data_IF_605298500778
#
_entry.id   IF_605298500778
#
_cell.length_a   1.000
_cell.length_b   1.000
_cell.length_c   1.000
_cell.angle_alpha   90.00
_cell.angle_beta   90.00
_cell.angle_gamma   90.00
#
_symmetry.space_group_name_H-M   'P 1'
#
loop_
_entity.id
_entity.type
_entity.pdbx_description
1 polymer ?
#
# COMPACT_ATOMS: atom_id res chain seq x y z
N UNK A 1 -37.84 5.61 7.67
CA UNK A 1 -35.90 5.70 6.78
C UNK A 1 -35.79 4.69 8.05
N UNK A 2 -34.65 3.89 7.47
CA UNK A 2 -34.34 2.80 8.37
C UNK A 2 -32.41 2.22 8.30
N UNK A 3 -31.77 1.90 9.01
CA UNK A 3 -30.92 1.48 8.74
C UNK A 3 -30.84 -0.13 8.28
N UNK A 4 -29.96 -0.64 7.54
CA UNK A 4 -29.95 -1.97 6.95
C UNK A 4 -28.80 -2.39 7.08
N UNK A 5 -28.89 -4.19 7.01
CA UNK A 5 -27.24 -4.56 6.80
C UNK A 5 -26.70 -4.74 5.48
N UNK A 6 -25.83 -4.35 5.38
CA UNK A 6 -24.69 -4.10 3.97
C UNK A 6 -24.90 -5.39 3.26
N UNK A 7 -25.53 -5.35 1.78
CA UNK A 7 -25.51 -6.29 0.86
C UNK A 7 -26.82 -7.22 1.30
N UNK A 8 -27.52 -6.90 2.51
CA UNK A 8 -28.65 -7.52 2.95
C UNK A 8 -29.50 -6.52 3.44
N UNK A 9 -30.42 -5.72 2.57
CA UNK A 9 -31.18 -4.87 3.11
C UNK A 9 -32.75 -5.10 3.25
N UNK A 10 -32.72 -6.66 3.75
CA UNK A 10 -34.05 -6.80 3.80
C UNK A 10 -33.73 -7.08 5.84
N UNK A 11 -32.75 -7.05 6.14
CA UNK A 11 -32.40 -7.25 7.42
C UNK A 11 -32.59 -5.37 7.80
N UNK A 12 -33.20 -5.27 9.07
CA UNK A 12 -33.37 -4.13 9.79
C UNK A 12 -32.19 -4.33 10.88
N UNK A 13 -31.48 -3.15 10.73
CA UNK A 13 -30.59 -3.22 12.18
C UNK A 13 -31.25 -2.23 13.20
N UNK A 14 -31.31 -1.04 12.40
CA UNK A 14 -32.22 0.05 13.63
C UNK A 14 -33.05 0.74 12.91
N UNK A 15 -34.24 1.68 13.60
CA UNK A 15 -34.97 2.83 13.24
C UNK A 15 -34.39 3.66 13.00
N UNK A 16 -34.53 4.60 12.08
CA UNK A 16 -34.10 6.17 12.14
C UNK A 16 -35.50 7.24 12.21
N UNK A 17 -35.54 7.58 12.99
CA UNK A 17 -36.57 8.54 13.46
C UNK A 17 -37.04 9.74 12.47
N UNK A 18 -38.35 9.99 12.42
CA UNK A 18 -38.66 10.85 11.90
C UNK A 18 -37.69 12.34 11.48
N UNK A 19 -37.44 12.55 12.71
CA UNK A 19 -36.23 13.54 12.97
C UNK A 19 -35.13 13.55 11.93
N UNK A 20 -34.39 12.57 12.53
CA UNK A 20 -32.99 12.20 11.67
C UNK A 20 -33.62 12.08 10.56
N UNK A 21 -34.72 11.50 9.74
CA UNK A 21 -34.68 11.48 8.07
C UNK A 21 -35.09 12.84 7.67
N UNK A 22 -35.83 13.71 8.38
CA UNK A 22 -35.93 15.33 8.13
C UNK A 22 -34.68 15.96 8.19
N UNK A 23 -33.52 16.24 8.72
CA UNK A 23 -32.02 16.58 9.21
C UNK A 23 -31.61 15.70 7.82
N UNK A 24 -31.65 14.47 7.62
CA UNK A 24 -30.82 13.58 6.81
C UNK A 24 -30.99 14.62 4.97
N UNK A 25 -32.32 15.07 5.05
CA UNK A 25 -32.83 15.00 3.68
C UNK A 25 -32.60 16.93 3.62
N UNK A 26 -32.74 17.76 4.88
CA UNK A 26 -32.91 18.82 4.84
C UNK A 26 -31.12 19.09 4.10
N UNK A 27 -30.22 18.23 5.18
CA UNK A 27 -29.05 18.19 4.82
C UNK A 27 -28.63 18.23 3.12
N UNK A 28 -29.13 17.35 2.91
CA UNK A 28 -28.31 16.65 1.43
C UNK A 28 -29.49 17.56 0.57
N UNK A 29 -30.63 18.53 0.79
CA UNK A 29 -31.34 19.35 0.21
C UNK A 29 -30.82 20.82 0.30
N UNK A 30 -29.51 21.06 1.00
CA UNK A 30 -29.00 22.31 1.12
C UNK A 30 -30.12 23.01 2.14
N UNK A 31 -30.91 22.81 2.49
CA UNK A 31 -31.58 23.13 3.77
C UNK A 31 -31.65 22.93 4.77
N UNK A 32 -31.02 22.47 5.18
CA UNK A 32 -30.15 22.03 6.79
C UNK A 32 -29.84 23.40 7.73
N UNK A 33 -30.34 23.62 8.71
CA UNK A 33 -29.75 24.49 9.85
C UNK A 33 -28.58 23.56 10.66
N UNK A 34 -27.57 24.75 11.71
CA UNK A 34 -26.79 23.25 12.67
C UNK A 34 -27.08 22.60 13.68
N UNK A 35 -28.66 22.97 13.78
CA UNK A 35 -29.27 21.55 14.63
C UNK A 35 -29.68 20.05 13.95
N UNK A 36 -30.40 20.83 12.78
CA UNK A 36 -30.17 19.44 11.59
C UNK A 36 -28.84 19.02 11.06
N UNK A 37 -27.68 19.95 11.08
CA UNK A 37 -26.59 19.01 10.73
C UNK A 37 -26.16 18.02 11.73
N UNK A 38 -26.03 18.43 12.94
CA UNK A 38 -25.88 17.64 14.39
C UNK A 38 -26.88 16.34 14.28
N UNK A 39 -27.91 16.54 14.11
CA UNK A 39 -29.04 15.48 14.23
C UNK A 39 -28.60 14.58 12.68
N UNK A 40 -28.20 15.17 11.77
CA UNK A 40 -27.86 13.87 10.87
C UNK A 40 -26.71 13.57 10.46
N UNK A 41 -25.81 14.23 10.78
CA UNK A 41 -24.14 13.55 11.67
C UNK A 41 -24.22 11.96 12.11
N UNK A 42 -24.94 12.38 13.41
CA UNK A 42 -25.35 11.43 14.29
C UNK A 42 -26.30 9.95 13.65
N UNK A 43 -27.15 10.68 12.69
CA UNK A 43 -27.69 9.21 12.41
C UNK A 43 -26.55 8.49 11.16
N UNK A 44 -26.07 9.45 10.43
CA UNK A 44 -24.55 8.92 9.72
C UNK A 44 -23.46 7.80 10.17
N UNK A 45 -23.15 8.49 11.84
CA UNK A 45 -22.27 7.86 12.71
C UNK A 45 -22.90 6.39 13.29
N UNK A 46 -23.90 6.72 13.29
CA UNK A 46 -24.85 5.09 13.61
C UNK A 46 -24.70 4.52 12.62
N UNK A 47 -24.95 4.58 11.77
CA UNK A 47 -25.54 3.70 10.25
C UNK A 47 -23.88 3.31 10.19
N UNK A 48 -22.54 3.71 9.99
CA UNK A 48 -21.83 3.71 10.03
C UNK A 48 -20.96 3.03 10.91
N UNK A 49 -21.04 3.08 12.06
CA UNK A 49 -20.86 1.90 13.52
C UNK A 49 -21.38 0.83 13.60
N UNK A 50 -22.55 0.48 13.26
CA UNK A 50 -23.34 -0.39 13.00
C UNK A 50 -23.18 -1.24 11.58
N UNK A 51 -22.05 -0.96 10.85
CA UNK A 51 -21.60 -1.62 9.08
C UNK A 51 -22.89 -1.39 8.07
N UNK A 52 -23.89 -0.45 8.57
CA UNK A 52 -25.08 -0.77 7.41
C UNK A 52 -24.68 0.31 6.71
N UNK A 53 -26.30 0.12 5.71
CA UNK A 53 -26.84 1.51 4.77
C UNK A 53 -27.97 2.12 5.32
N UNK A 54 -28.00 2.67 4.79
CA UNK A 54 -29.32 3.53 5.44
C UNK A 54 -30.85 3.65 4.32
N UNK A 55 -31.88 2.81 4.45
CA UNK A 55 -32.93 2.80 3.65
C UNK A 55 -33.69 4.07 3.83
N UNK A 56 -33.96 4.96 2.52
CA UNK A 56 -34.79 5.67 1.95
C UNK A 56 -36.19 5.22 2.15
N UNK A 57 -36.84 6.25 2.37
CA UNK A 57 -38.84 5.49 2.30
C UNK A 57 -39.44 6.79 1.39
N UNK A 58 -38.55 7.20 0.44
CA UNK A 58 -39.39 7.88 -0.50
C UNK A 58 -40.32 7.05 -1.38
N UNK A 59 -39.88 6.04 -1.74
CA UNK A 59 -40.72 4.87 -2.67
C UNK A 59 -40.86 4.27 -1.96
N UNK A 60 -42.45 3.43 -2.22
CA UNK A 60 -42.90 2.82 -1.65
C UNK A 60 -43.04 1.09 -2.66
N UNK A 61 -41.68 0.69 -2.74
CA UNK A 61 -41.87 -0.40 -3.80
C UNK A 61 -40.84 -1.33 -2.73
N UNK A 62 -41.21 -2.71 -3.50
CA UNK A 62 -40.55 -3.82 -2.74
C UNK A 62 -38.62 -3.85 -2.25
N UNK A 63 -37.85 -3.26 -3.44
CA UNK A 63 -37.27 -2.67 -3.11
C UNK A 63 -37.36 -0.94 -3.47
N UNK A 64 -36.28 -0.66 -2.09
CA UNK A 64 -36.25 0.78 -1.51
C UNK A 64 -34.58 1.47 -1.79
N UNK A 65 -34.19 2.62 -2.39
CA UNK A 65 -33.07 3.00 -2.43
C UNK A 65 -32.33 3.11 -1.04
N UNK A 66 -31.09 3.27 -1.56
CA UNK A 66 -30.29 2.99 -0.15
C UNK A 66 -28.67 4.04 -0.76
N UNK A 67 -28.83 4.43 0.48
CA UNK A 67 -27.74 5.27 1.13
C UNK A 67 -26.37 4.93 1.92
N UNK A 68 -25.12 5.00 1.49
CA UNK A 68 -23.94 4.45 2.25
C UNK A 68 -23.19 5.42 2.84
N UNK A 69 -23.15 5.61 4.16
CA UNK A 69 -22.55 6.14 4.82
C UNK A 69 -20.82 5.95 4.26
N UNK A 70 -20.05 7.00 3.70
CA UNK A 70 -18.50 7.45 3.75
C UNK A 70 -17.96 8.39 4.37
N UNK A 71 -17.24 7.95 4.94
CA UNK A 71 -16.00 8.27 5.46
C UNK A 71 -15.19 9.31 4.98
N UNK A 72 -14.64 10.25 5.09
CA UNK A 72 -13.82 11.33 4.14
C UNK A 72 -12.81 11.67 5.52
N UNK A 73 -11.53 12.30 4.97
CA UNK A 73 -10.40 12.47 6.08
C UNK A 73 -10.86 13.33 7.03
N UNK A 74 -11.69 14.12 6.87
CA UNK A 74 -12.27 15.56 7.99
C UNK A 74 -13.60 15.42 7.80
N UNK A 75 -14.58 14.57 7.43
CA UNK A 75 -15.84 15.13 6.62
C UNK A 75 -16.86 13.38 6.27
N UNK A 76 -17.98 13.39 6.61
CA UNK A 76 -19.29 12.28 6.63
C UNK A 76 -19.62 13.03 6.01
N UNK A 77 -20.14 11.80 4.80
CA UNK A 77 -21.25 12.73 3.49
C UNK A 77 -22.14 11.13 3.34
N UNK A 78 -23.21 11.31 2.70
CA UNK A 78 -24.00 10.24 1.35
C UNK A 78 -23.65 9.61 0.55
N UNK A 79 -23.27 8.24 -0.17
CA UNK A 79 -23.05 8.08 -1.57
C UNK A 79 -24.28 7.34 -1.65
N UNK A 80 -25.15 7.48 -2.80
CA UNK A 80 -26.33 6.67 -3.13
C UNK A 80 -25.90 4.98 -3.85
N UNK A 81 -26.53 4.16 -4.09
CA UNK A 81 -25.77 3.19 -4.40
C UNK A 81 -26.92 2.91 -5.18
N UNK A 82 -26.85 3.12 -6.32
CA UNK A 82 -27.07 2.47 -7.72
C UNK A 82 -26.93 1.06 -8.42
N UNK A 83 -27.62 0.71 -9.22
CA UNK A 83 -27.81 -1.10 -9.33
C UNK A 83 -26.07 -1.06 -10.02
N UNK A 84 -25.28 -2.41 -9.98
CA UNK A 84 -24.16 -2.76 -10.40
C UNK A 84 -24.21 -3.19 -11.61
N UNK A 85 -23.90 -2.65 -13.01
CA UNK A 85 -23.49 -2.31 -14.23
C UNK A 85 -23.34 -3.82 -14.54
N UNK A 86 -23.85 -4.42 -15.55
CA UNK A 86 -23.48 -5.80 -16.30
C UNK A 86 -24.48 -6.61 -16.73
N UNK A 87 -26.21 -6.93 -16.67
CA UNK A 87 -27.06 -7.86 -17.11
C UNK A 87 -28.14 -7.10 -17.09
N UNK A 88 -28.65 -6.81 -18.31
CA UNK A 88 -30.33 -6.04 -18.94
C UNK A 88 -31.34 -6.76 -18.27
N UNK A 89 -31.17 -8.01 -17.80
CA UNK A 89 -32.20 -8.74 -17.25
C UNK A 89 -32.02 -9.28 -15.44
N UNK A 90 -31.12 -8.56 -15.18
CA UNK A 90 -30.88 -8.67 -12.97
C UNK A 90 -30.57 -7.75 -12.78
N UNK A 91 -31.33 -7.50 -11.84
CA UNK A 91 -31.50 -6.36 -10.58
C UNK A 91 -32.37 -4.88 -10.78
N UNK A 92 -33.51 -5.32 -10.23
CA UNK A 92 -34.47 -4.33 -9.63
C UNK A 92 -33.92 -3.88 -8.31
N UNK A 93 -33.21 -4.27 -7.66
CA UNK A 93 -32.67 -4.41 -6.10
C UNK A 93 -32.40 -2.98 -5.52
N UNK A 94 -32.52 -2.03 -6.44
CA UNK A 94 -31.63 -0.24 -6.19
C UNK A 94 -32.31 0.48 -6.98
N UNK A 95 -33.75 0.53 -6.39
CA UNK A 95 -34.33 1.92 -7.62
C UNK A 95 -33.79 3.36 -7.25
N UNK A 96 -33.85 3.66 -7.84
CA UNK A 96 -33.33 5.85 -7.29
C UNK A 96 -34.44 5.89 -6.36
N UNK A 97 -34.27 7.42 -6.24
CA UNK A 97 -35.16 7.86 -5.24
C UNK A 97 -36.49 8.20 -5.65
N UNK A 98 -37.60 8.86 -5.22
CA UNK A 98 -38.66 9.88 -6.02
C UNK A 98 -38.04 10.77 -6.25
N UNK A 99 -38.66 11.34 -7.79
CA UNK A 99 -38.47 12.78 -8.21
C UNK A 99 -38.32 14.19 -6.93
N UNK A 100 -39.01 13.55 -6.23
CA UNK A 100 -39.26 15.36 -4.66
C UNK A 100 -38.02 14.78 -3.78
N UNK A 101 -37.20 13.76 -3.95
CA UNK A 101 -36.56 13.60 -2.92
C UNK A 101 -35.33 14.33 -3.21
N UNK A 102 -34.77 14.97 -2.24
CA UNK A 102 -33.30 15.39 -2.54
C UNK A 102 -31.96 14.35 -2.76
N UNK A 103 -32.27 13.37 -2.31
CA UNK A 103 -31.15 12.05 -2.69
C UNK A 103 -31.40 11.56 -3.95
N UNK A 104 -32.44 12.13 -5.08
CA UNK A 104 -32.84 11.98 -6.71
C UNK A 104 -31.72 12.35 -7.76
N UNK A 105 -31.42 11.35 -8.28
CA UNK A 105 -30.60 11.96 -9.63
C UNK A 105 -31.53 12.09 -10.97
N UNK A 106 -31.44 12.87 -11.73
CA UNK A 106 -31.56 12.81 -13.10
C UNK A 106 -30.58 11.83 -13.97
N UNK A 107 -31.03 11.06 -14.32
CA UNK A 107 -30.53 10.26 -15.37
C UNK A 107 -29.11 9.99 -15.54
N UNK A 108 -28.26 9.09 -14.98
CA UNK A 108 -26.98 8.41 -15.19
C UNK A 108 -26.14 8.85 -16.17
N UNK A 109 -25.43 10.40 -15.72
CA UNK A 109 -24.62 10.67 -16.98
C UNK A 109 -23.36 9.90 -16.00
N UNK A 110 -23.08 9.57 -15.56
CA UNK A 110 -21.70 8.72 -14.92
C UNK A 110 -21.09 7.79 -15.79
N UNK A 111 -20.28 7.58 -16.77
CA UNK A 111 -19.93 6.28 -17.47
C UNK A 111 -19.41 5.30 -16.27
N UNK A 112 -19.42 4.09 -15.78
CA UNK A 112 -18.70 3.19 -15.19
C UNK A 112 -17.62 3.61 -15.51
N UNK A 113 -16.50 4.14 -14.65
CA UNK A 113 -14.70 4.83 -15.06
C UNK A 113 -13.92 3.16 -14.87
N UNK A 114 -14.03 2.34 -15.49
CA UNK A 114 -13.59 1.12 -15.52
C UNK A 114 -11.94 1.72 -15.12
N UNK A 115 -11.73 0.18 -14.33
CA UNK A 115 -10.59 0.56 -13.61
C UNK A 115 -8.98 0.50 -14.52
N UNK A 116 -8.68 1.69 -15.09
CA UNK A 116 -7.52 2.05 -15.81
C UNK A 116 -6.01 1.78 -14.78
N UNK A 117 -5.28 0.41 -14.93
CA UNK A 117 -3.99 0.41 -15.09
C UNK A 117 -2.96 0.92 -14.03
N UNK A 118 -2.39 0.26 -13.36
CA UNK A 118 -1.19 0.77 -12.49
C UNK A 118 0.28 0.44 -13.38
N UNK A 119 1.11 0.66 -13.89
CA UNK A 119 1.87 0.99 -14.12
C UNK A 119 3.43 1.05 -13.30
N UNK A 120 3.84 1.76 -12.62
CA UNK A 120 4.68 2.93 -11.96
C UNK A 120 4.48 3.27 -10.49
N UNK A 121 5.06 3.08 -9.81
CA UNK A 121 5.53 3.33 -8.70
C UNK A 121 5.58 4.73 -7.99
N UNK A 122 4.98 5.54 -7.16
CA UNK A 122 5.48 6.52 -6.80
C UNK A 122 7.03 6.46 -6.44
N UNK A 123 7.75 8.05 -7.17
CA UNK A 123 8.98 8.38 -6.04
C UNK A 123 9.04 8.29 -4.96
N UNK A 124 10.45 7.86 -4.45
CA UNK A 124 10.69 8.12 -2.95
C UNK A 124 10.71 9.62 -2.43
N UNK A 125 10.02 10.04 -1.36
CA UNK A 125 10.05 11.09 -0.40
C UNK A 125 11.01 10.74 0.11
N UNK A 126 12.10 11.33 -0.35
CA UNK A 126 13.76 10.89 0.64
C UNK A 126 13.68 11.84 1.47
N UNK A 127 12.72 13.30 1.67
CA UNK A 127 13.31 14.21 2.87
C UNK A 127 12.28 14.20 3.93
N UNK A 128 10.98 12.94 3.78
CA UNK A 128 9.97 13.50 4.70
C UNK A 128 10.23 12.63 5.94
N UNK A 129 10.93 12.81 6.94
CA UNK A 129 11.15 12.01 8.30
C UNK A 129 9.48 11.76 8.95
N UNK A 130 9.01 12.79 8.55
CA UNK A 130 7.07 12.13 9.25
C UNK A 130 6.51 10.83 8.73
N UNK A 131 5.69 10.06 9.48
CA UNK A 131 4.69 9.21 8.96
C UNK A 131 3.42 9.91 9.59
N UNK A 132 2.62 9.31 8.50
CA UNK A 132 1.02 10.33 8.66
C UNK A 132 0.44 8.95 9.75
N UNK A 133 0.08 9.88 10.88
CA UNK A 133 -1.11 9.37 11.88
C UNK A 133 -2.40 9.11 11.24
N UNK A 134 -3.43 8.65 11.76
CA UNK A 134 -4.80 8.71 12.02
C UNK A 134 -5.05 10.22 11.48
N UNK A 135 -6.07 10.30 10.69
CA UNK A 135 -6.62 11.56 11.12
C UNK A 135 -8.21 11.66 11.73
N UNK A 136 -8.34 12.73 12.89
CA UNK A 136 -9.22 12.96 13.80
C UNK A 136 -10.75 12.15 13.51
N UNK A 137 -11.53 11.98 13.96
CA UNK A 137 -12.93 11.30 13.82
C UNK A 137 -13.68 12.48 13.23
N UNK A 138 -14.36 12.44 12.50
CA UNK A 138 -14.99 13.53 11.17
C UNK A 138 -16.15 13.61 12.40
N UNK A 139 -15.87 15.13 12.70
CA UNK A 139 -17.17 15.45 13.81
C UNK A 139 -18.39 16.70 12.75
N UNK A 140 -17.90 16.75 11.81
CA UNK A 140 -18.32 17.59 11.08
C UNK A 140 -19.13 17.22 9.82
N UNK A 141 -20.13 17.54 8.74
CA UNK A 141 -20.60 16.80 7.57
C UNK A 141 -19.91 17.25 6.65
N UNK A 142 -19.82 16.94 5.30
CA UNK A 142 -19.05 17.89 4.17
C UNK A 142 -19.78 18.76 3.65
N UNK A 143 -18.86 19.83 3.14
CA UNK A 143 -19.66 21.65 2.79
C UNK A 143 -19.61 21.00 1.30
N UNK A 144 -21.45 21.19 0.57
CA UNK A 144 -21.50 20.65 -0.59
C UNK A 144 -21.14 21.77 -1.95
N UNK A 145 -21.07 23.17 -1.04
CA UNK A 145 -20.27 24.18 -2.25
C UNK A 145 -18.91 24.48 -2.27
N UNK A 146 -18.53 23.71 -1.32
CA UNK A 146 -17.08 23.52 -1.47
C UNK A 146 -16.53 23.04 -2.36
N UNK A 147 -16.21 23.16 -3.91
CA UNK A 147 -15.52 22.57 -4.99
C UNK A 147 -14.74 21.48 -4.26
N UNK A 148 -15.04 20.50 -4.23
CA UNK A 148 -14.21 19.42 -4.35
C UNK A 148 -12.75 19.37 -4.83
N UNK A 149 -11.81 19.77 -4.36
CA UNK A 149 -10.52 19.78 -5.19
C UNK A 149 -10.64 18.45 -5.95
N UNK A 150 -10.69 18.53 -7.50
CA UNK A 150 -10.49 17.77 -8.55
C UNK A 150 -10.04 16.28 -7.72
N UNK A 151 -11.21 15.51 -7.40
CA UNK A 151 -11.01 13.84 -6.72
C UNK A 151 -10.85 13.42 -7.95
N UNK A 152 -9.69 12.93 -8.55
CA UNK A 152 -8.79 11.90 -8.79
C UNK A 152 -9.17 10.69 -8.76
N UNK A 153 -9.94 10.39 -9.60
CA UNK A 153 -10.29 8.91 -10.07
C UNK A 153 -10.00 7.75 -9.88
N UNK A 154 -8.55 8.17 -9.71
CA UNK A 154 -7.52 7.14 -9.62
C UNK A 154 -7.05 6.56 -8.01
N UNK A 155 -8.61 6.19 -7.47
CA UNK A 155 -7.94 5.71 -6.09
C UNK A 155 -7.49 3.83 -5.67
N UNK A 156 -7.55 3.14 -7.30
CA UNK A 156 -6.93 1.85 -7.22
C UNK A 156 -5.69 1.64 -7.27
N UNK A 157 -5.00 2.19 -6.90
CA UNK A 157 -3.62 2.34 -7.61
C UNK A 157 -2.72 2.97 -7.00
N UNK A 158 -2.59 3.98 -6.56
CA UNK A 158 -2.03 4.40 -5.35
C UNK A 158 -1.95 3.52 -3.98
N UNK A 159 -0.70 3.33 -4.07
CA UNK A 159 -0.30 2.18 -2.48
C UNK A 159 -0.72 2.92 -1.75
N UNK A 160 -1.58 3.12 -0.48
CA UNK A 160 -2.11 2.85 0.38
C UNK A 160 -0.82 4.10 1.69
N UNK A 161 -1.39 5.06 1.99
CA UNK A 161 -0.22 5.73 2.64
C UNK A 161 0.54 4.83 3.96
N UNK A 162 -0.44 3.75 4.36
CA UNK A 162 0.54 2.91 5.06
C UNK A 162 1.43 1.96 4.60
N UNK A 163 1.33 1.43 3.57
CA UNK A 163 1.78 0.45 2.56
C UNK A 163 3.38 1.51 2.02
N UNK A 164 3.47 3.13 1.82
CA UNK A 164 4.12 3.82 1.45
C UNK A 164 5.15 3.88 2.43
N UNK A 165 4.85 3.64 4.02
CA UNK A 165 5.75 3.93 5.64
C UNK A 165 6.16 2.60 5.54
N UNK A 166 5.52 1.49 5.02
CA UNK A 166 5.93 0.09 5.12
C UNK A 166 7.09 0.38 4.56
N UNK A 167 7.15 0.47 3.04
CA UNK A 167 8.47 0.92 2.26
C UNK A 167 9.45 1.36 2.46
N UNK A 168 8.76 2.74 3.17
CA UNK A 168 10.11 3.53 3.75
C UNK A 168 10.90 2.78 4.68
N UNK A 169 9.90 2.24 5.66
CA UNK A 169 10.55 1.33 6.56
C UNK A 169 11.71 0.13 6.00
N UNK A 170 11.29 -0.66 5.61
CA UNK A 170 11.86 -1.46 4.38
C UNK A 170 13.30 -1.30 4.03
N UNK A 171 12.68 -0.31 2.96
CA UNK A 171 14.29 0.83 2.18
C UNK A 171 15.41 0.93 3.46
N UNK A 172 14.79 1.34 4.09
CA UNK A 172 15.75 2.22 5.40
C UNK A 172 16.27 1.43 6.10
N UNK A 173 15.99 0.02 6.19
CA UNK A 173 16.39 -1.02 7.36
C UNK A 173 17.22 -1.68 6.13
N UNK A 174 17.12 -1.75 4.91
CA UNK A 174 17.67 -2.70 4.19
C UNK A 174 17.39 -4.20 3.95
N UNK A 175 15.97 -4.27 4.08
CA UNK A 175 15.68 -5.25 4.26
C UNK A 175 14.94 -5.92 2.36
N UNK A 176 14.94 -4.97 1.81
CA UNK A 176 14.63 -5.07 0.41
C UNK A 176 15.96 -5.28 -0.29
N UNK A 177 16.98 -6.09 0.31
CA UNK A 177 18.62 -5.80 -0.03
C UNK A 177 18.68 -7.30 0.27
N UNK A 178 19.50 -8.22 -0.48
CA UNK A 178 20.44 -8.99 -0.35
C UNK A 178 21.43 -8.72 -0.75
N UNK A 179 22.42 -9.06 0.61
CA UNK A 179 23.96 -8.09 0.24
C UNK A 179 24.19 -9.46 -0.10
N UNK A 180 25.82 -9.34 -0.62
CA UNK A 180 26.80 -10.14 -1.29
C UNK A 180 27.10 -11.38 -0.41
N UNK A 181 27.00 -12.52 -0.58
CA UNK A 181 27.64 -13.44 0.27
C UNK A 181 28.82 -13.50 0.99
N UNK A 182 29.46 -12.87 0.30
CA UNK A 182 30.88 -12.61 1.29
C UNK A 182 30.76 -11.71 2.52
N UNK A 183 29.71 -10.98 3.00
CA UNK A 183 29.61 -10.05 3.84
C UNK A 183 29.02 -11.30 4.68
N UNK A 184 29.10 -12.38 4.58
CA UNK A 184 28.12 -13.67 5.62
C UNK A 184 26.42 -13.24 6.14
N UNK A 185 25.71 -12.60 5.51
CA UNK A 185 24.52 -12.32 5.36
C UNK A 185 23.51 -13.09 6.90
N UNK A 186 22.94 -12.86 7.79
CA UNK A 186 22.41 -13.68 8.69
C UNK A 186 20.73 -13.64 8.14
N UNK A 187 20.57 -14.53 8.01
CA UNK A 187 18.74 -14.95 7.43
C UNK A 187 18.17 -15.32 8.76
N UNK A 188 17.63 -14.79 9.27
CA UNK A 188 16.63 -15.33 10.29
C UNK A 188 15.47 -13.88 10.68
N UNK A 189 13.96 -14.24 10.91
CA UNK A 189 13.44 -13.36 11.33
C UNK A 189 13.52 -12.36 12.28
N UNK A 190 14.12 -13.00 13.34
CA UNK A 190 14.73 -11.61 14.55
C UNK A 190 15.42 -10.57 14.41
N UNK A 191 16.75 -11.04 13.54
CA UNK A 191 17.75 -10.04 13.16
C UNK A 191 16.93 -9.18 12.01
N UNK A 192 16.11 -9.36 11.37
CA UNK A 192 15.58 -8.40 9.83
C UNK A 192 14.15 -7.59 11.09
N UNK A 193 13.87 -8.09 11.62
CA UNK A 193 12.77 -7.53 12.66
C UNK A 193 13.52 -6.26 13.40
N UNK A 194 14.41 -6.82 14.04
CA UNK A 194 15.34 -5.57 14.39
C UNK A 194 15.57 -4.76 14.27
N UNK A 195 16.40 -4.93 12.61
CA UNK A 195 16.98 -3.58 11.51
C UNK A 195 15.66 -2.67 11.30
N UNK A 196 14.17 -3.43 11.14
CA UNK A 196 13.10 -2.90 11.09
C UNK A 196 12.92 -1.59 12.37
N UNK A 197 13.08 -2.31 13.54
CA UNK A 197 12.86 -1.61 14.61
C UNK A 197 13.63 -0.35 14.68
N UNK A 198 14.77 -0.53 14.54
CA UNK A 198 16.26 0.43 14.17
C UNK A 198 15.67 1.25 13.35
N UNK A 199 15.27 1.02 12.18
CA UNK A 199 15.25 2.06 10.92
C UNK A 199 13.79 2.86 11.73
N UNK A 200 12.93 2.13 12.17
CA UNK A 200 11.40 3.46 12.83
C UNK A 200 11.59 4.33 13.78
N UNK A 201 13.14 3.95 14.59
CA UNK A 201 13.05 5.23 15.50
C UNK A 201 13.52 6.16 14.70
N UNK A 202 14.18 6.53 13.85
CA UNK A 202 14.48 7.44 12.69
C UNK A 202 13.58 8.44 12.11
N UNK A 203 12.45 7.43 12.65
CA UNK A 203 10.92 7.86 11.53
C UNK A 203 9.95 8.60 12.70
N UNK A 204 9.63 9.84 12.64
CA UNK A 204 8.45 10.52 13.52
C UNK A 204 7.08 10.62 13.32
N UNK A 205 6.34 10.63 14.21
CA UNK A 205 4.65 10.16 14.34
C UNK A 205 4.35 11.10 14.35
N UNK A 206 5.18 12.28 15.45
CA UNK A 206 4.73 13.55 16.24
C UNK A 206 6.15 13.94 16.60
N UNK A 207 6.44 15.21 16.84
CA UNK A 207 7.41 16.20 17.08
C UNK A 207 8.17 15.51 18.20
N UNK A 208 7.82 15.13 19.21
CA UNK A 208 8.21 14.23 20.53
C UNK A 208 8.77 12.49 20.24
N UNK A 209 7.40 12.13 19.29
CA UNK A 209 7.42 10.75 19.12
C UNK A 209 7.96 10.14 18.38
N UNK A 210 8.53 9.07 18.05
CA UNK A 210 9.10 8.55 17.17
C UNK A 210 8.14 7.16 16.40
N UNK A 211 8.12 6.98 14.94
CA UNK A 211 7.04 5.88 14.89
C UNK A 211 7.87 4.25 15.44
N UNK A 212 9.22 4.34 16.10
CA UNK A 212 9.84 3.18 16.83
C UNK A 212 9.50 3.22 18.16
N UNK A 213 8.48 4.05 18.72
CA UNK A 213 8.29 4.21 19.80
C UNK A 213 6.68 3.83 20.00
N UNK A 214 6.33 4.14 19.25
CA UNK A 214 4.74 3.75 18.80
C UNK A 214 4.08 2.69 18.15
N UNK A 215 5.68 2.23 17.87
CA UNK A 215 5.02 1.10 17.14
C UNK A 215 5.31 -0.27 17.70
N UNK A 216 4.79 -1.63 17.42
CA UNK A 216 5.60 -3.08 18.14
C UNK A 216 5.54 -3.70 17.01
N UNK A 217 6.69 -4.78 17.47
CA UNK A 217 6.60 -6.28 16.73
C UNK A 217 6.19 -7.00 16.66
N UNK A 218 5.08 -7.37 18.02
CA UNK A 218 4.94 -8.46 18.56
C UNK A 218 3.04 -8.50 19.08
N UNK A 219 2.66 -9.35 18.48
CA UNK A 219 1.22 -8.93 18.45
C UNK A 219 0.48 -9.41 19.92
N UNK A 220 1.00 -10.17 20.88
CA UNK A 220 0.31 -9.97 22.27
C UNK A 220 0.66 -8.97 22.49
N UNK A 221 1.16 -7.59 22.17
CA UNK A 221 1.01 -6.12 22.46
C UNK A 221 -0.67 -5.75 22.46
N UNK A 222 -0.57 -6.10 21.41
CA UNK A 222 -2.09 -5.78 21.04
C UNK A 222 -3.05 -6.27 21.93
N UNK A 223 -3.13 -7.66 22.58
CA UNK A 223 -4.29 -7.79 23.25
C UNK A 223 -4.11 -7.78 24.93
N UNK A 224 -2.87 -7.04 24.98
CA UNK A 224 -2.44 -6.89 26.53
C UNK A 224 -2.64 -5.16 26.86
N UNK A 225 -3.62 -4.67 27.41
CA UNK A 225 -3.58 -3.67 27.91
C UNK A 225 -2.64 -2.96 28.58
N UNK A 226 -2.12 -3.71 29.31
CA UNK A 226 -0.55 -3.74 30.26
C UNK A 226 0.71 -3.49 29.50
N UNK A 227 0.69 -4.30 28.24
CA UNK A 227 1.82 -4.09 27.35
C UNK A 227 2.90 -2.80 27.33
N UNK A 228 4.01 -2.77 27.16
CA UNK A 228 4.90 -1.34 27.27
C UNK A 228 4.20 -0.63 25.92
N UNK A 229 3.47 -1.64 24.98
CA UNK A 229 3.35 -0.17 23.75
C UNK A 229 2.00 0.23 24.35
N UNK A 230 1.26 0.05 24.96
CA UNK A 230 0.06 0.53 25.27
C UNK A 230 0.04 1.38 26.16
N UNK A 231 1.12 1.50 27.23
CA UNK A 231 1.35 2.05 28.05
C UNK A 231 2.07 3.67 27.58
N UNK A 232 3.18 3.21 26.14
CA UNK A 232 3.66 4.26 25.76
C UNK A 232 2.90 5.20 24.65
N UNK A 233 2.05 4.43 24.35
CA UNK A 233 0.18 5.01 23.57
C UNK A 233 -0.21 6.12 25.01
N UNK A 234 -0.48 5.41 26.30
CA UNK A 234 -0.73 6.14 26.88
C UNK A 234 -0.15 7.32 27.23
N UNK A 235 0.62 7.06 27.75
CA UNK A 235 2.06 8.33 27.71
C UNK A 235 2.26 9.02 26.80
N UNK A 236 1.93 9.06 25.35
CA UNK A 236 1.83 9.79 24.31
C UNK A 236 0.92 10.90 23.76
N UNK A 237 -0.59 10.45 24.78
CA UNK A 237 -1.76 11.17 24.82
C UNK A 237 -1.64 13.06 24.62
N UNK A 238 -0.69 13.92 25.68
CA UNK A 238 -1.04 15.09 25.58
C UNK A 238 -0.42 15.83 24.31
N UNK A 239 0.44 14.80 23.79
CA UNK A 239 1.20 15.30 23.01
C UNK A 239 0.42 15.15 21.42
N UNK A 240 -0.64 14.45 21.28
CA UNK A 240 -1.51 14.37 20.04
C UNK A 240 -2.30 15.60 19.91
N UNK A 241 -2.10 16.32 18.77
CA UNK A 241 -3.07 17.76 18.20
C UNK A 241 -4.26 17.24 17.80
N UNK A 242 -5.74 17.89 18.23
CA UNK A 242 -6.77 17.62 18.35
C UNK A 242 -7.07 16.82 16.17
N UNK A 243 -6.32 17.75 15.31
CA UNK A 243 -6.71 17.46 14.45
C UNK A 243 -6.31 15.76 13.78
N UNK A 244 -5.62 15.16 14.94
CA UNK A 244 -4.68 13.64 14.53
C UNK A 244 -5.24 12.64 15.99
N UNK A 245 -5.73 11.52 15.38
CA UNK A 245 -6.05 10.60 16.57
C UNK A 245 -4.55 9.80 17.46
N UNK A 246 -4.82 9.69 18.62
CA UNK A 246 -3.46 8.83 18.97
C UNK A 246 -3.45 7.68 18.19
N UNK A 247 -2.58 7.26 17.55
CA UNK A 247 -2.53 6.34 16.72
C UNK A 247 -1.54 4.92 17.10
N UNK A 248 -1.28 4.11 17.30
CA UNK A 248 -0.69 3.14 17.21
C UNK A 248 0.07 2.24 16.41
N UNK A 249 0.82 1.87 15.83
CA UNK A 249 1.36 1.42 14.79
C UNK A 249 1.98 -0.57 15.37
N UNK A 250 1.50 -1.39 14.36
CA UNK A 250 1.95 -2.58 14.54
C UNK A 250 2.92 -3.23 12.96
N UNK A 251 3.81 -3.57 13.42
CA UNK A 251 4.63 -4.27 12.04
C UNK A 251 4.90 -5.89 12.50
N UNK A 252 4.19 -6.80 11.85
CA UNK A 252 3.77 -8.33 11.91
C UNK A 252 4.07 -8.86 11.15
N UNK A 253 5.03 -9.93 11.14
CA UNK A 253 5.47 -11.01 10.38
C UNK A 253 3.84 -11.82 10.27
N UNK A 254 3.16 -11.99 9.64
CA UNK A 254 1.82 -12.86 8.65
C UNK A 254 2.23 -14.05 7.84
N UNK A 255 1.80 -14.96 8.38
CA UNK A 255 1.51 -16.15 7.18
C UNK A 255 0.67 -15.70 6.11
N UNK A 256 -0.91 -15.54 7.12
CA UNK A 256 -1.30 -15.09 6.37
C UNK A 256 -2.63 -13.95 6.86
N UNK A 257 -3.27 -13.46 5.79
CA UNK A 257 -4.64 -12.27 5.68
C UNK A 257 -5.43 -12.54 5.07
N UNK A 258 -6.48 -11.61 5.30
CA UNK A 258 -7.81 -11.90 5.02
C UNK A 258 -7.98 -10.15 4.67
N UNK A 259 -8.63 -9.64 3.94
CA UNK A 259 -9.07 -8.18 4.06
C UNK A 259 -10.02 -8.00 5.71
N UNK A 260 -9.85 -8.68 6.32
CA UNK A 260 -10.60 -7.84 7.37
C UNK A 260 -9.52 -8.65 8.76
N UNK A 261 -8.53 -8.91 8.72
CA UNK A 261 -7.77 -9.78 9.81
C UNK A 261 -6.66 -10.08 9.36
N UNK A 262 -6.11 -9.70 10.30
CA UNK A 262 -4.28 -10.39 9.90
C UNK A 262 -3.75 -11.18 11.07
N UNK A 263 -3.27 -12.96 10.50
CA UNK A 263 -3.31 -13.26 11.48
C UNK A 263 -1.78 -13.76 11.88
N UNK A 264 -0.99 -13.34 12.22
CA UNK A 264 0.22 -13.10 13.24
C UNK A 264 1.17 -14.22 13.51
N UNK A 265 2.41 -14.03 12.88
CA UNK A 265 3.06 -15.56 13.43
C UNK A 265 3.42 -15.90 15.02
N UNK A 266 3.44 -14.69 15.40
CA UNK A 266 3.81 -14.85 16.73
C UNK A 266 2.74 -15.24 18.02
N UNK A 267 1.31 -15.27 17.01
CA UNK A 267 0.04 -15.54 18.27
C UNK A 267 -0.95 -15.99 17.19
N UNK A 268 -1.67 -16.83 18.35
CA UNK A 268 -2.68 -17.87 17.42
C UNK A 268 -3.97 -16.30 17.10
N UNK A 269 -4.11 -15.66 18.17
CA UNK A 269 -5.00 -15.07 17.97
C UNK A 269 -5.12 -13.79 16.56
N UNK A 270 -6.32 -13.78 15.62
CA UNK A 270 -6.06 -13.17 14.96
C UNK A 270 -6.70 -11.53 15.03
N UNK A 271 -6.08 -10.69 14.36
CA UNK A 271 -6.10 -9.26 14.66
C UNK A 271 -7.16 -8.64 13.83
N UNK A 272 -8.40 -8.25 14.25
CA UNK A 272 -9.20 -8.05 13.35
C UNK A 272 -9.30 -6.39 13.30
N UNK A 273 -9.58 -6.16 11.87
CA UNK A 273 -9.53 -5.09 11.71
C UNK A 273 -10.71 -4.44 10.54
N UNK A 274 -11.16 -3.06 11.53
CA UNK A 274 -12.49 -2.60 11.05
C UNK A 274 -12.43 -1.97 9.47
N UNK A 275 -11.46 -1.35 9.40
CA UNK A 275 -11.37 -1.14 7.81
C UNK A 275 -11.13 -1.67 7.01
N UNK A 276 -10.52 -2.20 6.32
CA UNK A 276 -9.63 -3.54 5.42
C UNK A 276 -8.35 -3.61 5.25
N UNK A 277 -7.40 -4.81 4.97
CA UNK A 277 -6.04 -5.11 4.70
C UNK A 277 -5.98 -4.72 3.26
N UNK A 278 -4.74 -3.77 2.82
CA UNK A 278 -4.52 -3.60 1.68
C UNK A 278 -3.74 -4.64 1.24
N UNK A 279 -3.37 -4.57 -0.21
CA UNK A 279 -2.13 -5.79 -0.61
C UNK A 279 -2.07 -5.35 -2.12
N UNK A 280 -1.13 -5.78 -2.79
CA UNK A 280 -0.56 -5.64 -4.07
C UNK A 280 -1.58 -6.66 -5.15
N UNK A 281 -1.93 -6.19 -5.55
CA UNK A 281 -3.05 -6.59 -6.67
C UNK A 281 -2.66 -7.69 -7.37
N UNK A 282 -1.36 -7.67 -7.92
CA UNK A 282 -0.75 -8.61 -8.78
C UNK A 282 -0.93 -10.52 -8.62
N UNK A 283 -0.67 -11.26 -9.41
CA UNK A 283 -0.79 -12.40 -9.15
C UNK A 283 -1.75 -13.54 -8.35
N UNK A 284 -1.82 -14.60 -8.12
CA UNK A 284 -2.82 -15.54 -7.63
C UNK A 284 -2.84 -15.23 -5.99
N UNK A 285 -4.27 -14.54 -5.49
CA UNK A 285 -4.48 -14.09 -4.05
C UNK A 285 -4.03 -15.59 -3.39
N UNK A 286 -4.27 -16.57 -3.79
CA UNK A 286 -3.35 -17.84 -2.98
C UNK A 286 -2.45 -18.15 -2.21
N UNK A 287 -1.29 -17.62 -2.95
CA UNK A 287 -0.26 -17.80 -3.73
C UNK A 287 0.26 -16.07 -2.79
N UNK A 288 -0.10 -15.42 -2.32
CA UNK A 288 0.40 -14.25 -2.07
C UNK A 288 1.48 -14.19 -1.03
N UNK A 289 1.35 -15.10 -0.03
CA UNK A 289 1.62 -15.02 1.25
C UNK A 289 3.34 -15.56 1.37
N UNK A 290 4.16 -15.84 2.34
CA UNK A 290 3.76 -14.68 3.40
C UNK A 290 3.82 -13.60 3.35
N UNK A 291 3.31 -12.57 4.34
CA UNK A 291 3.43 -11.02 4.65
C UNK A 291 4.14 -10.48 5.49
N UNK A 292 4.48 -9.27 5.37
CA UNK A 292 5.46 -8.30 6.13
C UNK A 292 3.95 -7.56 6.22
N UNK A 293 3.38 -7.34 7.42
CA UNK A 293 1.85 -7.00 7.72
C UNK A 293 2.15 -5.38 8.28
N UNK A 294 1.76 -4.22 7.91
CA UNK A 294 1.93 -2.80 8.84
C UNK A 294 0.41 -2.23 9.55
N UNK A 295 0.47 -2.60 10.47
CA UNK A 295 -1.27 -2.08 10.71
C UNK A 295 -1.32 -0.72 11.91
N UNK A 296 -2.39 0.44 12.05
CA UNK A 296 -2.94 1.32 12.54
C UNK A 296 -3.70 1.16 13.71
N UNK A 297 -3.41 1.11 14.63
CA UNK A 297 -4.88 1.33 16.04
C UNK A 297 -4.90 2.35 16.45
N UNK A 298 -6.42 2.59 16.85
CA UNK A 298 -6.39 3.97 17.43
C UNK A 298 -7.46 3.33 18.75
N UNK A 299 -7.46 4.29 19.86
CA UNK A 299 -8.60 4.12 21.12
C UNK A 299 -9.78 4.42 20.42
N UNK A 300 -10.68 3.63 21.05
CA UNK A 300 -12.59 3.74 20.27
C UNK A 300 -12.86 5.10 20.64
N UNK A 301 -14.18 5.70 20.67
CA UNK A 301 -14.85 6.91 21.40
C UNK A 301 -13.79 7.78 21.88
N UNK A 302 -13.88 9.24 21.48
CA UNK A 302 -13.15 10.07 22.43
C UNK A 302 -11.57 9.53 22.85
N UNK A 303 -11.06 8.69 21.84
CA UNK A 303 -9.48 8.41 22.85
C UNK A 303 -9.43 7.61 24.17
N UNK A 304 -10.61 6.65 24.51
CA UNK A 304 -10.76 6.39 25.74
C UNK A 304 -11.15 5.01 26.07
N UNK A 305 -11.65 4.11 24.57
CA UNK A 305 -11.88 3.11 24.68
C UNK A 305 -10.74 2.14 24.53
N UNK A 306 -11.27 0.69 24.52
CA UNK A 306 -10.07 -0.53 23.99
C UNK A 306 -9.34 0.01 22.76
N UNK A 307 -7.70 -0.44 22.87
CA UNK A 307 -8.03 -0.30 21.30
C UNK A 307 -7.80 -1.35 20.26
N UNK A 308 -8.04 -0.70 18.96
CA UNK A 308 -8.71 -1.12 17.70
C UNK A 308 -7.92 -1.25 16.27
N UNK A 309 -7.52 -2.19 15.74
CA UNK A 309 -7.14 -2.05 14.62
C UNK A 309 -7.91 -1.51 13.52
N UNK A 310 -7.73 -0.39 13.25
CA UNK A 310 -8.24 0.62 12.05
C UNK A 310 -7.97 0.02 10.68
N UNK A 311 -6.83 -0.06 9.97
CA UNK A 311 -6.39 -0.55 8.43
C UNK A 311 -5.09 -1.09 8.54
N UNK A 312 -4.90 -1.71 7.74
CA UNK A 312 -3.45 -2.58 7.55
C UNK A 312 -3.21 -2.91 6.27
N UNK A 313 -1.77 -2.78 5.75
CA UNK A 313 -1.64 -2.80 4.77
C UNK A 313 -0.50 -3.71 4.53
N UNK A 314 -0.71 -5.44 3.83
CA UNK A 314 0.28 -6.48 3.73
C UNK A 314 0.97 -6.59 2.44
N UNK A 315 2.35 -6.30 3.02
CA UNK A 315 3.55 -6.74 1.35
C UNK A 315 3.78 -8.35 1.60
N UNK A 316 3.48 -8.81 0.18
CA UNK A 316 3.83 -10.00 0.79
C UNK A 316 5.55 -9.76 0.55
N UNK A 317 5.99 -11.27 1.00
CA UNK A 317 7.42 -11.43 1.21
C UNK A 317 7.80 -12.54 0.39
N UNK A 318 9.74 -12.82 0.54
CA UNK A 318 9.79 -14.13 0.22
C UNK A 318 9.60 -15.41 1.40
N UNK A 319 9.76 -15.02 2.36
CA UNK A 319 9.84 -16.04 3.24
C UNK A 319 9.82 -15.21 4.71
N UNK A 320 9.51 -16.58 5.90
CA UNK A 320 9.82 -15.73 7.30
C UNK A 320 11.36 -15.59 7.57
N UNK A 321 12.38 -16.42 7.17
CA UNK A 321 13.97 -15.75 7.66
C UNK A 321 14.17 -14.97 6.31
N UNK A 322 13.61 -14.24 5.39
CA UNK A 322 14.02 -13.18 4.80
C UNK A 322 12.90 -12.16 4.46
N UNK A 323 12.77 -11.25 4.45
CA UNK A 323 11.81 -10.69 4.76
C UNK A 323 11.85 -9.33 3.31
N UNK A 324 12.20 -9.85 2.32
CA UNK A 324 12.62 -9.63 0.90
C UNK A 324 11.26 -9.16 0.35
N UNK A 325 11.05 -8.03 -0.01
CA UNK A 325 9.65 -7.92 -0.82
C UNK A 325 9.35 -8.38 -2.22
N UNK A 326 8.39 -9.01 -2.28
CA UNK A 326 7.79 -9.34 -3.86
C UNK A 326 6.20 -9.09 -3.86
N UNK A 327 6.14 -9.19 -5.36
CA UNK A 327 4.96 -8.53 -5.92
C UNK A 327 3.50 -9.65 -5.93
N UNK A 328 4.39 -11.24 -6.13
CA UNK A 328 3.68 -12.16 -6.35
C UNK A 328 3.81 -13.16 -6.64
N UNK A 329 3.54 -14.41 -6.41
CA UNK A 329 4.15 -15.64 -6.43
C UNK A 329 5.70 -15.88 -7.37
N UNK A 330 4.89 -15.65 -8.69
CA UNK A 330 5.85 -15.78 -9.76
C UNK A 330 7.45 -15.16 -9.31
N UNK A 331 6.98 -13.73 -8.88
CA UNK A 331 7.96 -13.02 -8.55
C UNK A 331 8.82 -13.84 -7.29
N UNK A 332 8.20 -14.46 -6.17
CA UNK A 332 8.84 -15.12 -5.28
C UNK A 332 10.05 -16.53 -5.86
N UNK A 333 9.00 -17.10 -7.25
CA UNK A 333 9.77 -17.95 -7.86
C UNK A 333 11.20 -17.66 -8.78
N UNK A 334 11.36 -16.40 -9.15
CA UNK A 334 12.53 -15.33 -9.88
C UNK A 334 13.48 -15.13 -8.36
N UNK A 335 13.09 -14.54 -7.40
CA UNK A 335 13.78 -14.47 -5.90
C UNK A 335 14.57 -15.39 -5.82
N UNK A 336 13.73 -16.56 -5.63
CA UNK A 336 14.26 -17.82 -5.20
C UNK A 336 15.67 -18.41 -6.02
N UNK A 337 15.50 -18.23 -7.90
CA UNK A 337 16.77 -18.71 -8.65
C UNK A 337 17.47 -17.57 -8.66
N UNK A 338 17.34 -16.08 -8.27
CA UNK A 338 18.45 -14.85 -8.24
C UNK A 338 19.16 -15.65 -6.76
N UNK A 339 18.46 -15.53 -5.88
CA UNK A 339 19.12 -16.41 -4.28
C UNK A 339 19.73 -17.08 -4.84
N UNK A 340 19.92 -18.47 -5.35
CA UNK A 340 20.27 -19.76 -5.82
C UNK A 340 21.27 -19.13 -6.96
N UNK A 341 21.36 -18.58 -7.75
CA UNK A 341 22.26 -18.12 -8.65
C UNK A 341 23.55 -17.01 -7.67
N UNK A 342 23.08 -16.21 -6.73
CA UNK A 342 23.99 -15.85 -5.94
C UNK A 342 24.81 -16.31 -5.47
N UNK A 343 24.41 -17.66 -4.46
CA UNK A 343 25.24 -18.85 -4.38
C UNK A 343 26.26 -19.67 -5.32
N UNK A 344 25.71 -20.03 -6.23
CA UNK A 344 26.00 -20.44 -7.66
C UNK A 344 27.34 -20.31 -8.02
N UNK A 345 26.82 -18.65 -8.14
CA UNK A 345 28.34 -17.90 -8.73
C UNK A 345 29.20 -17.36 -7.08
N UNK A 346 28.76 -17.60 -5.79
CA UNK A 346 30.15 -17.38 -4.75
C UNK A 346 30.80 -18.64 -4.84
N UNK A 347 30.63 -19.73 -5.36
CA UNK A 347 31.21 -21.11 -5.39
C UNK A 347 31.91 -21.04 -6.42
N UNK A 348 31.22 -20.60 -7.65
CA UNK A 348 32.29 -20.90 -9.09
C UNK A 348 32.98 -19.44 -9.31
N UNK A 349 32.78 -18.28 -8.84
CA UNK A 349 33.26 -16.93 -8.72
C UNK A 349 33.83 -16.05 -7.66
N UNK A 350 34.61 -16.28 -6.43
CA UNK A 350 34.36 -16.09 -5.06
C UNK A 350 34.53 -13.96 -5.59
N UNK A 351 35.83 -14.21 -6.20
CA UNK A 351 35.32 -12.67 -5.99
C UNK A 351 34.15 -11.94 -6.84
N UNK A 352 33.59 -11.87 -7.44
CA UNK A 352 32.41 -11.71 -7.96
C UNK A 352 31.08 -11.40 -6.57
N UNK A 353 31.33 -10.00 -6.66
CA UNK A 353 30.30 -9.69 -5.11
C UNK A 353 29.18 -9.42 -6.08
N UNK A 354 27.87 -9.85 -5.70
CA UNK A 354 26.48 -9.56 -6.65
C UNK A 354 25.39 -9.38 -5.26
N UNK A 355 25.39 -7.61 -5.51
CA UNK A 355 23.93 -7.30 -4.17
C UNK A 355 22.63 -7.25 -5.05
N UNK A 356 21.79 -7.62 -4.29
CA UNK A 356 20.78 -8.53 -4.92
C UNK A 356 19.26 -7.42 -4.66
N UNK A 357 18.84 -6.16 -4.92
CA UNK A 357 17.70 -4.92 -4.55
C UNK A 357 16.89 -5.17 -5.31
N UNK A 358 15.28 -5.35 -4.40
CA UNK A 358 14.11 -5.16 -4.92
C UNK A 358 13.73 -3.27 -4.73
N UNK A 359 13.56 -2.87 -5.86
CA UNK A 359 13.32 -1.36 -6.05
C UNK A 359 12.22 -0.71 -5.21
N UNK A 360 11.59 -0.83 -3.99
CA UNK A 360 10.52 0.01 -3.78
C UNK A 360 9.75 1.03 -4.10
N UNK A 361 10.48 2.08 -5.10
CA UNK A 361 9.71 2.74 -5.21
C UNK A 361 10.66 3.19 -7.00
N UNK A 362 10.08 4.52 -7.62
CA UNK A 362 10.30 4.51 -9.19
C UNK A 362 11.75 5.12 -8.85
N UNK A 363 12.48 5.07 -10.28
CA UNK A 363 13.45 5.91 -10.06
C UNK A 363 13.52 6.67 -11.34
N UNK A 364 14.38 7.68 -11.58
CA UNK A 364 14.07 8.84 -12.16
C UNK A 364 15.84 8.34 -13.24
N UNK A 365 15.22 8.32 -15.20
CA UNK A 365 15.87 8.12 -15.84
C UNK A 365 15.71 9.05 -16.81
N UNK A 366 16.40 9.78 -17.78
CA UNK A 366 16.73 10.68 -18.63
C UNK A 366 15.32 10.25 -19.70
N UNK A 367 14.80 9.11 -19.78
CA UNK A 367 13.65 8.90 -20.66
C UNK A 367 12.44 9.14 -20.05
N UNK A 368 12.26 9.36 -18.60
CA UNK A 368 11.61 9.39 -17.99
C UNK A 368 11.40 8.26 -16.22
N UNK A 369 10.40 8.05 -15.58
CA UNK A 369 10.14 7.13 -14.86
C UNK A 369 10.24 5.59 -15.12
N UNK A 370 11.11 4.78 -14.30
CA UNK A 370 10.77 3.37 -14.47
C UNK A 370 11.23 2.55 -12.77
N UNK A 371 10.86 1.66 -12.88
CA UNK A 371 11.14 0.83 -11.65
C UNK A 371 11.02 -0.70 -12.07
N UNK A 372 12.50 -1.14 -12.20
CA UNK A 372 12.96 -2.59 -12.22
C UNK A 372 12.62 -3.68 -11.38
N UNK A 373 12.24 -4.94 -11.37
CA UNK A 373 11.43 -5.61 -10.75
C UNK A 373 13.01 -6.12 -9.99
N UNK A 374 13.65 -6.53 -10.32
CA UNK A 374 15.30 -6.64 -9.09
C UNK A 374 16.34 -5.57 -10.43
N UNK A 375 17.31 -5.51 -9.10
CA UNK A 375 18.55 -4.86 -9.67
C UNK A 375 19.56 -5.80 -9.00
N UNK A 376 20.51 -6.36 -9.95
CA UNK A 376 21.88 -6.96 -9.16
C UNK A 376 23.31 -5.81 -9.76
N UNK A 377 23.40 -5.20 -8.41
CA UNK A 377 24.64 -4.77 -8.80
C UNK A 377 25.81 -5.85 -8.03
N UNK A 378 26.62 -5.63 -9.11
CA UNK A 378 27.80 -6.66 -9.44
C UNK A 378 29.06 -5.63 -9.28
N UNK A 379 30.33 -6.49 -8.65
CA UNK A 379 31.74 -5.91 -8.71
C UNK A 379 32.56 -7.20 -8.76
N UNK A 380 33.35 -6.98 -9.35
CA UNK A 380 34.37 -8.56 -9.71
C UNK A 380 35.77 -7.30 -9.62
N UNK A 381 36.24 -7.67 -8.80
CA UNK A 381 37.96 -7.44 -8.59
C UNK A 381 38.03 -5.49 -8.73
N UNK A 382 38.73 -4.96 -9.08
CA UNK A 382 38.86 -3.29 -9.43
C UNK A 382 38.48 -3.03 -10.74
N UNK A 383 37.23 -3.56 -11.57
CA UNK A 383 36.07 -3.34 -11.97
C UNK A 383 35.18 -2.22 -11.61
N UNK A 384 34.96 -1.33 -12.03
CA UNK A 384 33.81 -0.47 -11.62
C UNK A 384 32.23 -1.04 -11.30
N UNK A 385 31.71 -1.05 -10.33
CA UNK A 385 30.68 -2.13 -10.34
C UNK A 385 29.87 -2.08 -11.54
N UNK A 386 28.64 -2.65 -11.94
CA UNK A 386 27.90 -2.61 -12.78
C UNK A 386 26.27 -2.90 -12.31
N UNK A 387 25.38 -2.42 -13.06
CA UNK A 387 23.60 -2.60 -12.63
C UNK A 387 23.32 -3.65 -13.66
N UNK A 388 22.82 -4.44 -12.94
CA UNK A 388 22.15 -5.54 -13.88
C UNK A 388 20.52 -5.60 -14.04
N UNK A 389 19.82 -5.51 -14.21
CA UNK A 389 18.70 -5.64 -14.89
C UNK A 389 17.85 -6.52 -14.61
N UNK A 390 16.71 -7.05 -14.15
CA UNK A 390 16.31 -8.65 -14.06
C UNK A 390 14.27 -8.07 -14.11
N UNK A 391 13.71 -8.24 -15.34
CA UNK A 391 12.71 -7.92 -15.28
C UNK A 391 11.45 -9.28 -15.44
N UNK A 392 10.64 -9.57 -14.24
CA UNK A 392 9.53 -10.84 -14.34
C UNK A 392 8.52 -10.37 -14.82
N UNK A 393 8.16 -11.01 -16.26
CA UNK A 393 6.98 -11.02 -16.68
C UNK A 393 6.00 -11.85 -16.28
N UNK A 394 5.27 -11.74 -15.22
CA UNK A 394 4.43 -12.40 -14.27
C UNK A 394 3.14 -13.01 -14.60
N UNK A 395 2.68 -11.66 -16.30
CA UNK A 395 1.66 -11.93 -16.78
C UNK A 395 1.44 -11.04 -18.10
N UNK A 396 0.29 -12.28 -18.75
CA UNK A 396 0.78 -11.62 -19.92
C UNK A 396 -0.62 -11.13 -20.63
N UNK A 397 -1.34 -10.10 -20.24
CA UNK A 397 -1.98 -9.23 -20.48
C UNK A 397 -1.50 -8.13 -21.64
N UNK A 398 -2.05 -7.98 -22.75
CA UNK A 398 -2.18 -6.67 -23.48
C UNK A 398 -1.32 -5.14 -23.29
N UNK A 399 -2.53 -4.95 -21.86
CA UNK A 399 -2.10 -3.65 -21.10
C UNK A 399 -0.38 -3.48 -20.33
N UNK A 400 -0.06 -4.73 -19.93
CA UNK A 400 0.98 -5.04 -19.27
C UNK A 400 2.28 -5.20 -20.35
N UNK A 401 1.94 -5.57 -21.09
CA UNK A 401 2.94 -5.59 -22.57
C UNK A 401 3.32 -4.25 -22.86
N UNK A 402 1.84 -3.37 -23.25
CA UNK A 402 2.09 -1.87 -23.43
C UNK A 402 3.09 -1.28 -22.67
N UNK A 403 2.95 -1.56 -21.39
CA UNK A 403 3.43 -0.88 -20.23
C UNK A 403 5.27 -1.15 -20.22
N UNK A 404 5.41 -2.23 -20.42
CA UNK A 404 6.12 -2.66 -20.37
C UNK A 404 7.42 -2.16 -21.59
N UNK A 405 6.73 -2.12 -22.41
CA UNK A 405 7.51 -1.53 -23.98
C UNK A 405 7.87 -0.39 -23.70
N UNK A 406 6.93 0.86 -22.79
CA UNK A 406 7.67 1.77 -22.40
C UNK A 406 8.56 2.37 -21.60
N UNK A 407 8.88 0.82 -20.35
CA UNK A 407 9.40 1.03 -19.41
C UNK A 407 11.11 0.41 -19.98
N UNK A 408 11.20 -0.78 -20.33
CA UNK A 408 12.34 -1.45 -20.98
C UNK A 408 13.60 -0.47 -21.66
N UNK A 409 13.20 0.58 -22.36
CA UNK A 409 13.98 1.30 -22.81
C UNK A 409 14.65 2.17 -21.71
N UNK A 410 14.00 2.42 -20.92
CA UNK A 410 14.17 3.31 -19.54
C UNK A 410 14.86 2.79 -18.93
N UNK A 411 14.67 1.08 -18.74
CA UNK A 411 15.62 0.06 -17.50
C UNK A 411 16.94 -0.15 -17.95
N UNK A 412 16.55 -0.11 -19.78
CA UNK A 412 18.40 -0.24 -20.55
C UNK A 412 19.41 1.08 -20.49
N UNK A 413 18.63 2.39 -19.89
CA UNK A 413 19.95 3.10 -19.14
C UNK A 413 20.28 3.24 -18.43
N UNK A 414 19.53 2.64 -17.12
CA UNK A 414 20.02 1.67 -15.58
C UNK A 414 21.51 0.53 -15.96
N UNK A 415 21.23 -0.53 -16.60
CA UNK A 415 22.22 -1.16 -17.25
C UNK A 415 20.94 -2.72 -17.98
N UNK A 416 22.31 -3.74 -18.62
CA UNK A 416 21.74 -4.42 -19.64
C UNK A 416 20.20 -5.32 -18.56
N UNK A 417 19.67 -5.95 -19.54
CA UNK A 417 18.22 -6.18 -18.99
C UNK A 417 17.89 -7.97 -19.21
N UNK A 418 17.92 -8.72 -18.22
CA UNK A 418 17.65 -10.28 -18.63
C UNK A 418 15.74 -9.92 -18.42
N UNK A 419 15.05 -10.86 -19.31
CA UNK A 419 13.73 -10.92 -19.11
C UNK A 419 13.42 -12.23 -18.32
N UNK A 420 12.74 -12.80 -17.99
CA UNK A 420 12.18 -14.06 -17.39
C UNK A 420 10.47 -13.91 -17.30
N UNK A 421 10.14 -14.84 -18.06
CA UNK A 421 8.60 -15.35 -18.11
C UNK A 421 8.51 -16.64 -17.35
N UNK A 422 6.78 -16.84 -17.04
CA UNK A 422 6.29 -18.10 -16.34
C UNK A 422 6.99 -19.69 -17.33
N UNK A 423 7.24 -19.42 -18.28
CA UNK A 423 7.46 -20.67 -19.24
C UNK A 423 8.89 -20.67 -18.73
N UNK A 424 9.79 -19.59 -18.84
CA UNK A 424 11.00 -19.86 -18.43
C UNK A 424 11.58 -20.79 -17.09
N UNK A 425 10.75 -20.94 -16.21
CA UNK A 425 11.17 -21.62 -14.67
C UNK A 425 10.04 -22.51 -14.75
N UNK A 426 9.70 -22.93 -15.50
CA UNK A 426 8.87 -24.22 -15.61
C UNK A 426 9.65 -25.48 -15.42
N UNK A 427 9.10 -26.95 -14.72
CA UNK A 427 10.03 -27.58 -14.10
C UNK A 427 11.03 -28.32 -15.60
N UNK A 428 10.56 -27.77 -16.66
CA UNK A 428 11.35 -28.31 -18.08
C UNK A 428 12.52 -27.22 -18.49
N UNK A 429 11.84 -26.03 -18.32
CA UNK A 429 13.25 -25.24 -18.62
C UNK A 429 14.32 -24.15 -17.47
N UNK A 430 13.87 -24.15 -15.98
CA UNK A 430 14.29 -23.72 -15.51
C UNK A 430 15.62 -24.15 -15.20
N UNK A 431 16.30 -25.17 -15.45
CA UNK A 431 17.85 -25.75 -15.06
C UNK A 431 18.31 -24.60 -16.30
N UNK A 432 17.94 -24.85 -17.78
CA UNK A 432 18.66 -23.99 -18.72
C UNK A 432 18.67 -22.59 -18.33
N UNK A 433 17.38 -22.06 -18.31
CA UNK A 433 17.02 -20.54 -17.98
C UNK A 433 18.62 -19.76 -16.97
N UNK A 434 18.57 -21.30 -15.80
CA UNK A 434 19.49 -20.65 -14.57
C UNK A 434 20.76 -20.51 -15.34
N UNK A 435 21.11 -21.49 -16.26
CA UNK A 435 22.51 -21.66 -16.65
C UNK A 435 22.85 -20.22 -17.75
N UNK A 436 21.52 -19.93 -18.49
CA UNK A 436 21.51 -18.77 -19.45
C UNK A 436 21.98 -17.84 -18.26
N UNK A 437 21.05 -17.23 -17.26
CA UNK A 437 21.14 -16.36 -16.35
C UNK A 437 22.72 -16.12 -16.10
N UNK A 438 23.59 -17.40 -15.67
CA UNK A 438 24.52 -17.31 -15.09
C UNK A 438 25.68 -16.70 -16.11
N UNK A 439 25.81 -17.16 -16.99
CA UNK A 439 26.43 -16.91 -18.17
C UNK A 439 26.30 -15.22 -18.21
N UNK A 440 24.75 -14.57 -18.49
CA UNK A 440 24.46 -13.73 -18.86
C UNK A 440 25.68 -12.25 -17.86
N UNK A 441 25.49 -12.99 -16.55
CA UNK A 441 26.02 -12.08 -15.51
C UNK A 441 27.15 -12.18 -15.40
N UNK A 442 27.94 -13.58 -15.81
CA UNK A 442 29.28 -13.51 -15.63
C UNK A 442 30.02 -12.56 -16.96
N UNK A 443 29.49 -12.31 -18.34
CA UNK A 443 29.39 -12.02 -19.57
C UNK A 443 29.55 -10.12 -18.79
N UNK A 444 28.33 -9.72 -18.74
CA UNK A 444 28.58 -8.37 -17.99
C UNK A 444 28.81 -7.72 -17.26
N UNK A 445 29.33 -8.76 -16.21
CA UNK A 445 30.17 -8.11 -14.66
C UNK A 445 31.87 -8.34 -15.20
N UNK A 446 31.49 -8.30 -16.25
CA UNK A 446 33.52 -8.35 -16.45
C UNK A 446 33.82 -7.53 -17.20
N UNK A 447 32.51 -6.32 -18.13
CA UNK A 447 33.21 -5.64 -19.37
C UNK A 447 32.56 -3.99 -18.52
N UNK A 448 33.44 -3.60 -17.90
CA UNK A 448 33.36 -2.09 -17.92
C UNK A 448 34.34 -1.67 -18.49
N UNK A 449 34.62 -1.23 -19.40
CA UNK A 449 36.02 0.11 -20.21
C UNK A 449 35.52 1.11 -20.11
N UNK A 450 35.25 2.01 -18.72
CA UNK A 450 35.36 3.79 -19.33
C UNK A 450 36.27 4.10 -19.99
N UNK A 451 36.31 4.57 -20.95
CA UNK A 451 37.24 5.04 -21.70
C UNK A 451 38.01 6.16 -21.22
N UNK A 452 39.11 6.45 -21.64
CA UNK A 452 40.59 7.97 -20.38
C UNK A 452 39.47 9.34 -20.14
N UNK A 453 39.30 9.35 -19.26
CA UNK A 453 39.33 10.62 -18.96
C UNK A 453 40.44 11.18 -19.56
N UNK A 454 39.97 12.36 -20.76
CA UNK A 454 41.54 13.13 -21.13
C UNK A 454 41.45 14.38 -19.62
N UNK A 455 42.32 13.90 -19.22
CA UNK A 455 43.55 15.07 -18.46
C UNK A 455 43.53 16.09 -19.45
N UNK A 456 42.91 17.21 -19.10
CA UNK A 456 42.96 18.46 -20.01
C UNK A 456 44.72 19.03 -19.27
N UNK A 457 45.28 19.10 -19.89
CA UNK A 457 46.71 19.60 -19.25
C UNK A 457 46.21 20.82 -19.37
N UNK A 458 45.88 22.32 -18.87
CA UNK A 458 46.10 22.95 -18.86
C UNK A 458 47.75 23.39 -18.32
N UNK A 459 48.65 23.83 -19.45
CA UNK A 459 49.64 24.22 -18.82
C UNK A 459 49.86 25.43 -20.18
N UNK A 460 49.20 27.10 -19.30
CA UNK A 460 50.07 28.17 -19.27
C UNK A 460 50.50 28.87 -20.19
N UNK A 461 50.37 30.22 -20.27
CA UNK A 461 51.09 31.34 -20.54
C UNK A 461 49.87 32.26 -21.57
N UNK A 462 49.63 33.27 -21.95
CA UNK A 462 50.14 34.51 -21.44
C UNK A 462 49.98 35.90 -21.77
N UNK A 463 50.20 37.21 -20.72
CA UNK A 463 50.19 38.18 -20.72
C UNK A 463 49.14 39.47 -21.39
N UNK A 464 49.11 40.18 -20.83
CA UNK A 464 48.77 42.17 -21.50
C UNK A 464 47.68 42.28 -21.98
N UNK A 465 46.76 43.64 -20.91
CA UNK A 465 46.88 45.06 -21.68
C UNK A 465 46.03 45.69 -21.42
N UNK A 466 45.35 46.39 -20.29
CA UNK A 466 45.15 47.53 -20.06
C UNK A 466 43.60 48.07 -18.94
#
# INVERSE_FOLDING_TARGET
MRIVVRNSPGHPLAPITEREAMALRAWYGNSSNKDDDRIALTAIKRAKTMDGWIECDCVSSQFKPLLAPIQQEKTFTLRRLTPKDGDPHQHGDRPNHADTCPFHVDQDDTPALFDQGYNIRPLPKTERTYVDALPAIPDRLADRDASAPGRSVERNDRPSKLGVILWRLIGKAGVNVIPPLQDRPEFALSPQLSKLRHAARELKVLRTWTLGALMSTWAADYFDPYSRWQALLDKSRPDWPEALRRTGFMLLFSPTVSAKAVSPASNARKIEIHSKVRQPLRGDPASRGPFLTILNADFQENDQGPIRAIQGYAQPVYNGDTLFPVESGFERDVSHMLFWLQRSLFEAAPQLRIRITKPLFAWETPSGLCRPDFVLETAYGNYDPVNLIVEAFGMDTEEYKAAKEKTLPRMREIGPVFEIRPADISQANAEETGKRLLYWVLEHSRHSTRAPRQISTERNATTHGS
#
